data_IF_852897650457
#
_entry.id   IF_852897650457
#
_cell.length_a   1.000
_cell.length_b   1.000
_cell.length_c   1.000
_cell.angle_alpha   90.00
_cell.angle_beta   90.00
_cell.angle_gamma   90.00
#
_symmetry.space_group_name_H-M   'P 1'
#
loop_
_entity.id
_entity.type
_entity.pdbx_description
1 polymer ?
#
# COMPACT_ATOMS: atom_id res chain seq x y z
N UNK A 1 -5.61 7.87 14.66
CA UNK A 1 -5.37 6.05 15.12
C UNK A 1 -6.28 5.52 14.13
N UNK A 2 -5.56 4.72 13.44
CA UNK A 2 -6.04 3.34 12.73
C UNK A 2 -7.12 2.74 12.95
N UNK A 3 -7.77 2.25 12.30
CA UNK A 3 -8.69 1.50 13.15
C UNK A 3 -8.34 -0.40 12.55
N UNK A 4 -7.29 -0.25 12.31
CA UNK A 4 -6.46 -1.98 12.10
C UNK A 4 -5.24 -1.66 12.74
N UNK A 5 -4.90 -3.50 12.19
CA UNK A 5 -3.68 -4.00 12.82
C UNK A 5 -2.73 -3.73 11.83
N UNK A 6 -1.72 -2.48 11.54
CA UNK A 6 -0.72 -2.71 10.44
C UNK A 6 0.27 -4.27 10.23
N UNK A 7 0.06 -5.11 10.48
CA UNK A 7 0.59 -6.31 10.29
C UNK A 7 -0.58 -6.92 9.75
N UNK A 8 -1.68 -6.38 9.47
CA UNK A 8 -3.16 -7.06 8.59
C UNK A 8 -2.27 -6.63 7.47
N UNK A 9 -2.28 -5.47 7.53
CA UNK A 9 -2.16 -4.70 5.99
C UNK A 9 -1.51 -5.06 5.69
N UNK A 10 0.04 -5.44 6.08
CA UNK A 10 1.43 -6.09 5.54
C UNK A 10 1.11 -7.72 4.67
N UNK A 11 0.30 -8.03 5.48
CA UNK A 11 0.05 -9.17 4.84
C UNK A 11 -1.15 -9.37 3.90
N UNK A 12 -1.72 -7.98 3.89
CA UNK A 12 -2.65 -8.27 2.46
C UNK A 12 -1.99 -7.78 1.55
N UNK A 13 -0.66 -7.34 1.68
CA UNK A 13 0.10 -6.55 0.42
C UNK A 13 0.90 -7.98 0.21
N UNK A 14 1.73 -8.37 1.41
CA UNK A 14 2.24 -9.79 0.42
C UNK A 14 1.76 -10.44 -0.10
N UNK A 15 0.50 -11.01 0.47
CA UNK A 15 -0.55 -11.94 -0.79
C UNK A 15 -0.79 -11.82 -1.99
N UNK A 16 -1.15 -10.07 -2.03
CA UNK A 16 -1.34 -9.83 -3.32
C UNK A 16 -0.59 -9.69 -4.11
N UNK A 17 0.62 -9.09 -3.89
CA UNK A 17 1.87 -9.16 -4.97
C UNK A 17 2.37 -10.77 -4.74
N UNK A 18 2.22 -11.51 -3.99
CA UNK A 18 2.80 -12.73 -4.36
C UNK A 18 1.66 -13.35 -5.29
N UNK A 19 0.99 -13.53 -5.18
CA UNK A 19 -0.49 -14.22 -6.33
C UNK A 19 -0.07 -13.00 -7.65
N UNK A 20 -0.07 -11.87 -7.72
CA UNK A 20 0.62 -11.53 -8.87
C UNK A 20 2.01 -11.58 -9.18
N UNK A 21 2.36 -12.76 -8.59
CA UNK A 21 4.01 -13.41 -9.26
C UNK A 21 4.62 -11.62 -8.96
N UNK A 22 4.60 -10.37 -8.15
CA UNK A 22 5.57 -9.72 -7.44
C UNK A 22 6.11 -9.74 -6.41
N UNK A 23 7.63 -9.06 -6.38
CA UNK A 23 8.24 -9.19 -5.36
C UNK A 23 7.61 -8.41 -4.32
N UNK A 24 7.67 -8.75 -3.24
CA UNK A 24 6.87 -7.85 -2.15
C UNK A 24 7.99 -6.63 -1.46
N UNK A 25 9.64 -6.99 -1.95
CA UNK A 25 10.69 -6.12 -1.90
C UNK A 25 10.98 -4.95 -2.83
N UNK A 26 9.86 -4.58 -3.53
CA UNK A 26 9.34 -3.61 -4.12
C UNK A 26 8.56 -2.16 -2.96
N UNK A 27 8.04 -2.91 -1.91
CA UNK A 27 7.31 -1.68 -1.00
C UNK A 27 8.76 -1.85 -0.06
N UNK A 28 9.11 -0.34 0.18
CA UNK A 28 10.01 -0.19 1.09
C UNK A 28 9.60 0.51 2.26
N UNK A 29 10.12 1.39 3.13
CA UNK A 29 9.58 1.74 4.54
C UNK A 29 8.36 1.72 4.89
N UNK A 30 7.76 0.33 5.07
CA UNK A 30 6.54 -0.04 5.81
C UNK A 30 7.41 0.55 7.34
N UNK A 31 6.07 1.41 6.97
CA UNK A 31 6.40 2.14 9.08
C UNK A 31 4.69 2.31 9.61
N UNK A 32 4.36 2.28 10.66
CA UNK A 32 3.41 3.02 11.71
C UNK A 32 3.63 4.06 12.49
N UNK A 33 3.28 4.94 12.02
CA UNK A 33 3.42 6.80 12.29
C UNK A 33 2.49 6.90 13.65
N UNK A 34 1.81 5.92 13.97
CA UNK A 34 0.82 6.40 14.93
C UNK A 34 -0.40 7.07 14.93
N UNK A 35 -0.63 7.41 13.49
CA UNK A 35 -1.57 8.17 13.08
C UNK A 35 -2.09 7.18 11.21
N UNK A 36 -0.88 6.89 10.66
CA UNK A 36 -1.25 5.86 9.58
C UNK A 36 -0.14 5.14 9.44
N UNK A 37 -0.58 3.92 8.19
CA UNK A 37 0.47 3.33 8.45
C UNK A 37 0.98 3.69 6.66
N UNK A 38 2.00 3.95 6.40
CA UNK A 38 3.08 4.57 5.38
C UNK A 38 4.19 3.89 5.31
N UNK A 39 3.76 3.79 3.71
CA UNK A 39 5.47 2.92 2.62
C UNK A 39 5.15 3.50 1.18
N UNK A 40 6.49 3.14 0.45
CA UNK A 40 6.37 3.67 -0.34
C UNK A 40 7.00 2.35 -1.46
N UNK A 41 6.60 3.16 -2.79
CA UNK A 41 7.32 1.98 -4.13
C UNK A 41 8.09 2.84 -4.93
N UNK A 42 8.99 2.40 -5.44
CA UNK A 42 9.83 3.33 -6.39
C UNK A 42 9.38 3.11 -7.77
N UNK A 43 9.50 4.14 -8.23
CA UNK A 43 8.59 4.59 -9.62
C UNK A 43 8.70 3.67 -10.94
N UNK A 44 10.20 2.61 -10.84
CA UNK A 44 10.36 1.57 -11.79
C UNK A 44 9.58 0.52 -11.40
N UNK A 45 8.52 0.64 -10.19
CA UNK A 45 7.74 -0.67 -9.95
C UNK A 45 6.38 0.09 -10.61
N UNK A 46 5.87 0.78 -10.94
CA UNK A 46 4.96 1.65 -11.38
C UNK A 46 3.71 0.22 -11.41
N UNK A 47 3.77 -0.53 -11.68
CA UNK A 47 2.78 -1.43 -11.77
C UNK A 47 2.25 -2.25 -10.46
N UNK A 48 3.45 -1.98 -9.31
CA UNK A 48 3.11 -2.81 -8.36
C UNK A 48 2.22 -1.35 -7.81
N UNK A 49 2.44 -0.36 -7.76
CA UNK A 49 1.91 0.71 -7.38
C UNK A 49 0.55 0.42 -7.74
N UNK A 50 0.16 0.59 -9.38
CA UNK A 50 -1.24 0.05 -9.42
C UNK A 50 -2.23 -0.87 -8.78
N UNK A 51 -1.41 -2.23 -8.96
CA UNK A 51 -2.19 -2.92 -7.99
C UNK A 51 -2.41 -2.99 -6.55
N UNK A 52 -1.46 -2.10 -5.77
CA UNK A 52 -1.71 -1.86 -4.30
C UNK A 52 -3.01 -0.56 -4.53
N UNK A 53 -3.15 0.28 -5.46
CA UNK A 53 -4.31 1.17 -5.81
C UNK A 53 -6.11 0.62 -5.57
N UNK A 54 -5.54 -0.56 -6.09
CA UNK A 54 -6.87 -1.39 -7.01
C UNK A 54 -7.49 -2.14 -5.48
N UNK A 55 -6.18 -2.87 -5.05
CA UNK A 55 -6.57 -3.29 -3.73
C UNK A 55 -7.10 -2.04 -2.29
N UNK A 56 -6.32 -1.17 -2.64
CA UNK A 56 -6.58 -0.04 -0.87
C UNK A 56 -8.38 0.12 -1.93
N UNK A 57 -8.29 0.81 -3.05
CA UNK A 57 -9.64 1.25 -3.55
C UNK A 57 -10.50 0.11 -3.16
N UNK A 58 -10.50 -1.07 -2.76
CA UNK A 58 -11.89 -2.27 -2.36
C UNK A 58 -11.41 -2.40 -0.69
N UNK A 59 -10.89 -2.17 0.17
CA UNK A 59 -10.37 -2.36 1.40
C UNK A 59 -10.11 -0.92 2.23
N UNK A 60 -9.46 -0.37 1.51
CA UNK A 60 -9.32 0.98 2.51
C UNK A 60 -10.86 1.84 2.46
N UNK A 61 -10.50 2.35 3.45
CA UNK A 61 -11.76 3.59 3.65
C UNK A 61 -11.49 5.04 3.56
N UNK A 62 -10.39 5.19 4.00
CA UNK A 62 -9.17 6.62 3.84
C UNK A 62 -7.79 5.99 3.63
N UNK A 63 -7.03 6.87 2.54
CA UNK A 63 -5.76 6.79 2.15
C UNK A 63 -5.78 8.14 0.93
N UNK A 64 -4.20 8.22 1.41
CA UNK A 64 -3.55 9.18 0.10
C UNK A 64 -2.44 8.43 -0.73
N UNK A 65 -2.17 8.64 -1.54
CA UNK A 65 -1.24 8.37 -2.68
C UNK A 65 -0.76 9.67 -3.34
N UNK A 66 0.80 9.95 -2.83
CA UNK A 66 1.53 11.23 -3.29
C UNK A 66 2.67 10.59 -3.97
N UNK A 67 2.90 11.06 -5.55
CA UNK A 67 4.12 11.04 -5.94
C UNK A 67 4.75 11.89 -5.40
N UNK A 68 6.28 11.15 -5.54
CA UNK A 68 7.17 12.43 -5.05
C UNK A 68 8.68 12.74 -5.92
N UNK A 69 8.78 13.76 -6.96
CA UNK A 69 9.88 13.72 -7.60
C UNK A 69 11.06 13.82 -7.30
N UNK A 70 12.18 13.46 -8.04
CA UNK A 70 13.66 13.47 -7.32
C UNK A 70 14.30 15.05 -7.31
N UNK A 71 14.82 15.40 -5.85
CA UNK A 71 15.29 16.98 -6.02
C UNK A 71 15.89 17.35 -7.19
N UNK A 72 15.33 18.59 -7.71
CA UNK A 72 15.11 19.41 -8.86
C UNK A 72 15.22 18.49 -10.66
N UNK A 73 14.23 17.94 -10.60
CA UNK A 73 13.92 16.89 -11.70
C UNK A 73 12.36 17.23 -11.96
N UNK A 74 11.68 16.42 -12.86
CA UNK A 74 10.29 16.67 -13.39
C UNK A 74 9.89 15.02 -12.88
N UNK A 75 11.05 14.08 -12.85
CA UNK A 75 11.02 12.29 -12.78
C UNK A 75 10.49 11.92 -11.19
N UNK A 76 9.81 11.31 -11.37
CA UNK A 76 8.83 11.10 -10.33
C UNK A 76 9.61 9.25 -9.98
N UNK A 77 9.96 9.95 -8.46
CA UNK A 77 11.06 9.17 -7.70
C UNK A 77 10.63 7.56 -7.28
N UNK A 78 9.40 7.78 -6.01
CA UNK A 78 8.54 6.79 -5.60
C UNK A 78 7.15 7.50 -6.11
N UNK A 79 6.20 6.23 -5.22
CA UNK A 79 4.91 6.71 -4.78
C UNK A 79 4.78 6.53 -3.14
N UNK A 80 4.27 7.35 -2.65
CA UNK A 80 4.23 7.14 -1.34
C UNK A 80 2.51 6.62 -0.99
N UNK A 81 2.53 6.10 -0.24
CA UNK A 81 0.57 5.14 0.28
C UNK A 81 0.84 5.58 1.64
N UNK A 82 0.05 6.43 1.98
CA UNK A 82 -0.40 6.55 3.63
C UNK A 82 -2.05 6.20 3.96
N UNK A 83 -2.04 4.94 4.77
CA UNK A 83 -3.60 4.45 4.68
C UNK A 83 -3.69 4.29 6.13
N UNK A 84 -5.39 5.45 6.13
CA UNK A 84 -5.44 5.86 7.86
C UNK A 84 -6.75 4.91 8.18
N UNK A 85 -7.54 4.07 7.76
CA UNK A 85 -8.56 3.60 7.51
C UNK A 85 -8.88 2.59 6.61
N UNK A 86 -9.46 1.12 7.18
CA UNK A 86 -10.03 0.16 6.28
C UNK A 86 -11.66 -0.03 6.15
N UNK A 87 -11.95 -1.03 5.47
CA UNK A 87 -13.47 -1.00 5.55
C UNK A 87 -13.26 -2.83 6.37
N UNK A 88 -13.34 -2.95 7.43
CA UNK A 88 -13.62 -4.14 8.03
C UNK A 88 -14.00 -5.32 7.31
N UNK A 89 -15.35 -5.53 6.62
CA UNK A 89 -15.60 -6.21 6.01
C UNK A 89 -15.33 -6.66 4.80
N UNK A 90 -14.79 -6.02 4.13
CA UNK A 90 -14.16 -5.65 2.42
C UNK A 90 -12.80 -6.37 2.87
N UNK A 91 -11.60 -6.06 3.60
CA UNK A 91 -10.63 -6.30 4.03
C UNK A 91 -10.30 -8.10 4.94
N UNK A 92 -11.57 -8.01 5.62
CA UNK A 92 -12.33 -10.02 6.11
C UNK A 92 -12.09 -10.25 4.90
N UNK A 93 -13.34 -10.47 4.04
CA UNK A 93 -13.50 -10.90 2.75
C UNK A 93 -12.15 -10.95 1.89
N UNK A 94 -11.50 -10.10 1.67
CA UNK A 94 -10.26 -10.41 1.04
C UNK A 94 -9.25 -11.21 1.64
N UNK A 95 -9.40 -11.06 2.91
CA UNK A 95 -8.10 -11.84 3.55
C UNK A 95 -9.12 -13.82 3.72
N UNK A 96 -10.18 -13.73 3.67
CA UNK A 96 -10.83 -15.34 3.68
C UNK A 96 -11.22 -15.82 2.38
N UNK A 97 -10.99 -15.02 1.31
CA UNK A 97 -10.83 -15.43 -0.03
C UNK A 97 -9.70 -16.17 -0.90
N UNK A 98 -8.58 -15.40 -0.49
CA UNK A 98 -7.34 -15.35 -0.75
C UNK A 98 -6.29 -16.74 0.00
#
# INVERSE_FOLDING_TARGET
MINFKPENLNQLLKVTLISANKSYDAIKEYEFTGEAVVFRVDFEYIDVSLMIIDMLGRTASKFNILPYARPNTNEIDYIQFQVYSINEGNFKEMLDTM
#
